data_IF_502961444106
#
_entry.id   IF_502961444106
#
_cell.length_a   1.000
_cell.length_b   1.000
_cell.length_c   1.000
_cell.angle_alpha   90.00
_cell.angle_beta   90.00
_cell.angle_gamma   90.00
#
_symmetry.space_group_name_H-M   'P 1'
#
loop_
_entity.id
_entity.type
_entity.pdbx_description
1 polymer ?
#
# COMPACT_ATOMS: atom_id res chain seq x y z
N UNK A 1 17.89 -17.06 19.82
CA UNK A 1 16.42 -17.19 18.48
C UNK A 1 17.58 -16.77 17.10
N UNK A 2 17.51 -17.95 16.64
CA UNK A 2 18.71 -18.21 15.33
C UNK A 2 18.54 -16.70 14.62
N UNK A 3 19.38 -16.05 14.13
CA UNK A 3 19.44 -15.35 13.18
C UNK A 3 19.05 -15.69 11.64
N UNK A 4 17.68 -15.15 11.61
CA UNK A 4 16.51 -15.61 10.27
C UNK A 4 16.90 -14.66 8.84
N UNK A 5 17.19 -15.33 8.04
CA UNK A 5 17.38 -14.49 6.27
C UNK A 5 16.20 -13.82 5.97
N UNK A 6 17.45 -12.27 5.84
CA UNK A 6 16.52 -11.37 4.72
C UNK A 6 16.22 -11.22 3.73
N UNK A 7 16.94 -12.34 3.12
CA UNK A 7 16.24 -12.60 1.86
C UNK A 7 15.33 -12.50 1.49
N UNK A 8 15.02 -11.79 0.25
CA UNK A 8 13.46 -11.37 -0.22
C UNK A 8 12.87 -10.53 0.43
N UNK A 9 13.43 -9.94 1.90
CA UNK A 9 12.49 -9.33 2.59
C UNK A 9 13.26 -7.36 2.19
N UNK A 10 12.43 -5.96 2.85
CA UNK A 10 12.42 -5.27 2.30
C UNK A 10 13.22 -4.10 3.48
N UNK A 11 12.75 -4.58 4.74
CA UNK A 11 13.45 -3.75 6.03
C UNK A 11 14.79 -4.49 6.09
N UNK A 12 16.12 -3.49 6.00
CA UNK A 12 17.43 -3.77 5.91
C UNK A 12 17.76 -4.60 7.81
N UNK A 13 16.77 -4.02 8.68
CA UNK A 13 17.29 -4.04 10.01
C UNK A 13 15.72 -4.62 10.64
N UNK A 14 15.41 -5.21 11.58
CA UNK A 14 14.39 -6.05 12.61
C UNK A 14 14.55 -5.11 14.10
N UNK A 15 14.99 -3.39 13.99
CA UNK A 15 15.01 -3.06 15.81
C UNK A 15 13.83 -3.19 16.53
N UNK A 16 13.22 -3.18 17.69
CA UNK A 16 12.18 -3.06 18.01
C UNK A 16 11.49 -1.51 17.91
N UNK A 17 10.62 -1.07 18.25
CA UNK A 17 9.64 0.07 18.19
C UNK A 17 10.08 0.79 19.69
N UNK A 18 10.39 2.09 19.16
CA UNK A 18 10.99 3.27 20.25
C UNK A 18 10.20 4.30 20.81
N UNK A 19 9.09 4.27 20.23
CA UNK A 19 8.03 5.29 20.32
C UNK A 19 7.52 4.67 21.55
N UNK A 20 7.21 3.54 22.45
CA UNK A 20 6.44 3.58 23.50
C UNK A 20 6.99 2.59 24.57
N UNK A 21 8.96 3.17 24.83
CA UNK A 21 9.36 3.10 26.08
C UNK A 21 9.55 1.31 26.57
N UNK A 22 9.48 0.50 25.04
CA UNK A 22 9.37 -0.80 25.30
C UNK A 22 11.02 -1.61 25.91
N UNK A 23 10.77 -2.00 26.77
CA UNK A 23 12.33 -2.35 27.42
C UNK A 23 12.64 -3.25 26.64
N UNK A 24 14.13 -2.83 25.80
CA UNK A 24 14.77 -3.73 24.72
C UNK A 24 14.96 -5.15 25.11
N UNK A 25 14.34 -6.06 24.51
CA UNK A 25 15.07 -7.39 24.68
C UNK A 25 16.34 -7.58 23.98
N UNK A 26 17.32 -7.81 24.29
CA UNK A 26 18.55 -8.00 24.24
C UNK A 26 18.26 -9.72 24.31
N UNK A 27 18.44 -10.05 23.11
CA UNK A 27 18.18 -11.73 23.27
C UNK A 27 19.76 -11.84 23.08
N UNK A 28 20.27 -12.68 24.50
CA UNK A 28 21.80 -12.88 24.67
C UNK A 28 21.82 -14.29 24.03
N UNK A 29 22.36 -14.67 22.66
CA UNK A 29 22.07 -16.00 21.97
C UNK A 29 22.76 -17.41 23.23
N UNK A 30 22.43 -18.23 23.44
CA UNK A 30 23.07 -19.38 23.87
C UNK A 30 24.09 -19.92 22.68
N UNK A 31 25.06 -20.91 23.55
CA UNK A 31 25.83 -21.40 22.88
C UNK A 31 25.11 -22.28 22.11
N UNK A 32 24.25 -23.52 22.34
CA UNK A 32 23.17 -23.95 21.54
C UNK A 32 22.23 -23.07 20.01
N UNK A 33 22.54 -21.73 20.46
CA UNK A 33 21.87 -20.63 18.87
C UNK A 33 23.21 -20.92 18.07
N UNK A 34 23.99 -21.05 18.03
CA UNK A 34 25.56 -20.88 17.31
C UNK A 34 25.60 -22.28 16.87
N UNK A 35 24.97 -23.39 17.31
CA UNK A 35 25.05 -24.72 16.69
C UNK A 35 24.04 -24.75 15.71
N UNK A 36 23.00 -24.47 15.21
CA UNK A 36 21.97 -24.37 14.91
C UNK A 36 22.82 -23.52 13.24
N UNK A 37 23.77 -22.54 13.87
CA UNK A 37 24.33 -21.39 12.45
C UNK A 37 24.99 -22.64 11.85
N UNK A 38 25.32 -23.60 12.23
CA UNK A 38 26.26 -24.51 11.32
C UNK A 38 25.55 -24.97 10.04
N UNK A 39 24.17 -25.24 9.81
CA UNK A 39 23.65 -25.52 9.02
C UNK A 39 22.62 -24.56 7.99
N UNK A 40 23.49 -23.30 7.98
CA UNK A 40 22.84 -22.28 7.43
C UNK A 40 22.06 -21.32 7.82
N UNK A 41 21.65 -20.44 7.67
CA UNK A 41 21.04 -19.05 8.20
C UNK A 41 19.34 -19.63 7.79
N UNK A 42 18.58 -19.80 8.48
CA UNK A 42 17.38 -19.88 8.15
C UNK A 42 16.27 -19.09 7.32
N UNK A 43 15.49 -19.45 6.68
CA UNK A 43 14.81 -18.30 5.90
C UNK A 43 13.28 -17.96 6.88
N UNK A 44 13.31 -16.71 7.08
CA UNK A 44 12.21 -15.97 7.67
C UNK A 44 10.75 -16.10 7.18
N UNK A 45 10.08 -16.53 7.52
CA UNK A 45 8.98 -17.33 7.08
C UNK A 45 7.86 -16.16 7.59
N UNK A 46 6.92 -16.26 6.89
CA UNK A 46 5.44 -15.53 7.17
C UNK A 46 4.63 -16.17 7.92
N UNK A 47 4.28 -15.66 9.26
CA UNK A 47 3.25 -15.69 9.97
C UNK A 47 2.17 -15.36 10.30
N UNK A 48 0.74 -15.97 10.40
CA UNK A 48 -0.36 -15.01 9.76
C UNK A 48 -1.68 -15.46 11.45
N UNK A 49 -1.48 -14.47 12.17
CA UNK A 49 -2.44 -14.19 13.32
C UNK A 49 -3.38 -13.86 12.74
N UNK A 50 -4.92 -14.31 13.21
CA UNK A 50 -6.27 -14.25 13.47
C UNK A 50 -6.66 -12.82 14.51
N UNK A 51 -7.05 -11.84 13.64
CA UNK A 51 -7.58 -10.60 14.38
C UNK A 51 -9.01 -10.71 14.28
N UNK A 52 -9.79 -10.86 15.17
CA UNK A 52 -11.03 -10.91 15.39
C UNK A 52 -11.85 -9.41 15.84
N UNK A 53 -11.65 -7.92 15.07
CA UNK A 53 -11.81 -6.95 15.27
C UNK A 53 -13.71 -6.65 15.36
N UNK A 54 -14.06 -5.34 16.68
CA UNK A 54 -15.70 -5.35 16.62
C UNK A 54 -16.19 -4.27 15.12
N UNK A 55 -15.15 -4.00 14.87
CA UNK A 55 -15.73 -3.43 13.58
C UNK A 55 -14.62 -3.32 11.83
N UNK A 56 -14.74 -3.83 10.99
CA UNK A 56 -14.14 -3.16 9.56
C UNK A 56 -13.65 -2.15 9.03
N UNK A 57 -14.71 -0.83 9.63
CA UNK A 57 -14.89 0.11 8.47
C UNK A 57 -13.97 1.31 9.53
N UNK A 58 -12.61 1.40 8.90
CA UNK A 58 -12.01 2.67 9.80
C UNK A 58 -12.97 4.04 8.85
N UNK A 59 -12.92 5.08 9.56
CA UNK A 59 -12.76 6.16 8.99
C UNK A 59 -11.59 7.33 9.82
N UNK A 60 -11.61 8.24 8.56
CA UNK A 60 -10.42 9.32 9.02
C UNK A 60 -11.45 10.30 8.25
N UNK A 61 -10.84 12.02 8.76
CA UNK A 61 -11.34 12.96 8.52
C UNK A 61 -10.30 14.02 7.41
N UNK A 62 -9.11 13.18 7.25
CA UNK A 62 -8.31 14.01 6.17
C UNK A 62 -8.73 14.77 5.06
N UNK A 63 -8.25 16.12 5.20
CA UNK A 63 -8.77 16.98 3.89
C UNK A 63 -7.86 16.48 2.63
N UNK A 64 -6.85 15.83 2.57
CA UNK A 64 -5.79 15.28 1.76
C UNK A 64 -6.00 13.97 0.61
N UNK A 65 -7.34 13.46 1.09
CA UNK A 65 -7.68 12.05 0.33
C UNK A 65 -8.99 12.10 0.29
N UNK A 66 -9.63 11.50 -0.91
CA UNK A 66 -10.66 11.80 -1.32
C UNK A 66 -11.97 10.73 -1.04
N UNK A 67 -11.63 10.26 0.30
CA UNK A 67 -12.31 9.03 1.08
C UNK A 67 -12.29 9.37 2.28
N UNK A 68 -13.51 9.38 2.98
CA UNK A 68 -14.04 9.27 4.72
C UNK A 68 -13.62 7.85 5.41
N UNK A 69 -13.77 7.13 4.64
CA UNK A 69 -13.62 5.32 5.24
C UNK A 69 -13.00 4.67 4.50
N UNK A 70 -12.50 3.47 5.27
CA UNK A 70 -11.69 2.82 4.30
C UNK A 70 -12.03 1.05 5.10
N UNK A 71 -11.72 0.01 4.83
CA UNK A 71 -11.66 -1.29 4.92
C UNK A 71 -10.31 -1.79 4.06
N UNK A 72 -9.65 -2.72 5.66
CA UNK A 72 -8.64 -3.02 5.88
C UNK A 72 -8.02 -4.63 5.98
N UNK A 73 -8.23 -5.52 5.16
CA UNK A 73 -8.48 -7.00 5.07
C UNK A 73 -7.51 -7.47 5.96
N UNK A 74 -6.20 -6.83 6.35
CA UNK A 74 -5.16 -7.59 7.04
C UNK A 74 -4.29 -6.61 7.81
N UNK A 75 -3.51 -6.74 8.46
CA UNK A 75 -1.94 -5.81 8.55
C UNK A 75 -0.73 -6.28 8.44
N UNK A 76 -0.04 -5.66 8.56
CA UNK A 76 1.06 -5.73 8.01
C UNK A 76 1.06 -6.20 6.49
N UNK A 77 1.89 -6.43 5.55
CA UNK A 77 2.06 -6.42 4.48
C UNK A 77 3.20 -7.28 3.88
N UNK A 78 3.23 -8.53 2.95
CA UNK A 78 4.78 -9.14 2.54
C UNK A 78 5.00 -8.40 1.28
N UNK A 79 4.70 -7.30 0.99
CA UNK A 79 5.20 -6.90 -0.19
C UNK A 79 6.48 -6.36 0.36
N UNK A 80 6.11 -5.88 1.58
CA UNK A 80 8.03 -5.52 1.99
C UNK A 80 8.59 -4.34 1.54
N UNK A 81 7.91 -2.86 1.15
CA UNK A 81 7.93 -2.04 0.76
C UNK A 81 8.85 -1.17 1.88
N UNK A 82 9.93 -0.85 1.63
CA UNK A 82 10.70 0.21 2.63
C UNK A 82 10.12 1.22 3.27
N UNK A 83 9.77 2.13 2.44
CA UNK A 83 9.12 3.34 2.38
C UNK A 83 7.17 3.25 2.84
N UNK A 84 7.39 2.36 3.13
CA UNK A 84 5.41 2.34 3.41
C UNK A 84 5.02 2.64 4.76
N UNK A 85 4.53 3.89 4.84
CA UNK A 85 4.15 4.44 6.25
C UNK A 85 2.92 3.28 6.85
N UNK A 86 2.48 2.42 6.28
CA UNK A 86 1.78 1.75 7.50
C UNK A 86 2.96 0.70 8.31
N UNK A 87 3.91 0.60 8.32
CA UNK A 87 5.32 -0.04 8.83
C UNK A 87 5.29 0.38 10.71
N UNK A 88 4.71 1.80 10.78
CA UNK A 88 4.25 2.26 12.35
C UNK A 88 3.35 1.02 13.18
N UNK A 89 2.14 0.77 12.05
CA UNK A 89 1.84 0.15 12.61
C UNK A 89 1.35 -1.23 14.05
N UNK A 90 2.90 -1.65 13.43
CA UNK A 90 3.31 -2.70 14.25
C UNK A 90 3.75 -2.50 15.18
N UNK A 91 4.10 -1.11 15.56
CA UNK A 91 4.46 -0.61 16.53
C UNK A 91 3.52 -1.04 18.23
N UNK A 92 2.50 -0.72 17.69
CA UNK A 92 0.99 -1.14 18.62
C UNK A 92 0.90 -2.03 18.99
N UNK A 93 1.75 -2.78 18.37
CA UNK A 93 1.26 -4.53 18.75
C UNK A 93 3.27 -5.25 19.16
N UNK A 94 3.55 -3.91 19.32
CA UNK A 94 5.33 -4.82 20.31
C UNK A 94 6.02 -5.29 19.21
N UNK A 95 6.17 -5.31 17.82
CA UNK A 95 6.07 -5.62 16.88
C UNK A 95 7.10 -4.53 16.30
N UNK A 96 8.55 -4.97 15.91
CA UNK A 96 9.33 -4.55 15.17
C UNK A 96 8.54 -3.91 13.62
N UNK A 97 8.74 -2.53 13.33
CA UNK A 97 8.16 -1.92 11.79
C UNK A 97 9.21 -2.46 10.55
N UNK A 98 10.26 -3.36 10.71
CA UNK A 98 11.68 -3.60 10.00
C UNK A 98 10.69 -5.02 9.81
N UNK A 99 11.21 -6.20 9.81
CA UNK A 99 10.74 -7.30 9.15
C UNK A 99 9.50 -8.18 9.20
N UNK A 100 9.29 -7.98 11.07
CA UNK A 100 7.69 -8.31 11.78
C UNK A 100 6.96 -7.69 10.97
N UNK A 101 6.78 -6.26 10.62
CA UNK A 101 5.83 -6.07 9.48
C UNK A 101 5.39 -6.76 8.37
N UNK A 102 6.39 -7.35 7.66
CA UNK A 102 6.51 -7.78 6.57
C UNK A 102 6.62 -9.67 6.55
N UNK A 103 6.68 -10.32 7.90
CA UNK A 103 6.62 -11.29 7.82
C UNK A 103 5.90 -11.64 9.31
N UNK A 104 5.18 -10.94 9.97
CA UNK A 104 4.18 -11.38 11.10
C UNK A 104 2.87 -10.34 11.03
N UNK A 105 1.66 -11.10 10.34
CA UNK A 105 0.78 -10.31 9.82
C UNK A 105 -0.61 -10.48 10.64
N UNK A 106 -1.78 -9.89 10.62
CA UNK A 106 -2.39 -10.11 10.71
C UNK A 106 -4.21 -10.36 9.74
N UNK A 107 -4.58 -11.45 9.73
CA UNK A 107 -5.66 -11.73 8.56
C UNK A 107 -7.17 -11.28 9.57
N UNK A 108 -8.19 -10.85 9.11
CA UNK A 108 -9.74 -10.35 9.41
C UNK A 108 -10.62 -11.56 8.36
N UNK A 109 -10.53 -12.50 8.86
CA UNK A 109 -11.98 -13.76 7.74
C UNK A 109 -13.17 -13.36 8.13
N UNK A 110 -13.29 -12.50 9.45
CA UNK A 110 -14.92 -12.01 9.23
C UNK A 110 -15.07 -11.03 8.82
N UNK A 111 -14.22 -10.47 7.97
CA UNK A 111 -14.19 -8.55 7.58
C UNK A 111 -15.46 -8.44 6.43
N UNK A 112 -15.86 -9.58 5.91
CA UNK A 112 -17.41 -9.33 4.90
C UNK A 112 -18.27 -9.38 5.91
N UNK A 113 -18.07 -10.41 6.52
CA UNK A 113 -19.48 -10.47 7.82
C UNK A 113 -20.05 -9.25 8.86
N UNK A 114 -18.70 -8.70 8.99
CA UNK A 114 -18.52 -7.36 9.70
C UNK A 114 -19.07 -6.04 8.80
N UNK A 115 -18.52 -6.31 7.81
CA UNK A 115 -19.25 -5.30 6.84
C UNK A 115 -20.60 -5.25 6.53
N UNK A 116 -20.89 -6.43 5.96
CA UNK A 116 -22.68 -6.88 5.82
C UNK A 116 -23.45 -6.28 6.81
N UNK A 117 -22.84 -6.44 8.32
CA UNK A 117 -23.59 -6.03 9.73
C UNK A 117 -23.39 -4.37 9.71
N UNK A 118 -22.66 -3.53 9.26
CA UNK A 118 -21.96 -2.79 9.47
C UNK A 118 -23.18 -1.52 8.15
N UNK A 119 -23.54 -2.38 6.69
CA UNK A 119 -24.23 -1.95 5.86
C UNK A 119 -25.91 -2.08 6.04
N UNK A 120 -26.34 -2.78 6.72
CA UNK A 120 -27.59 -3.39 7.52
C UNK A 120 -27.86 -2.31 8.51
N UNK A 121 -27.13 -1.17 9.00
CA UNK A 121 -27.46 -0.50 9.96
C UNK A 121 -28.42 0.49 9.48
N UNK A 122 -29.71 0.85 10.05
CA UNK A 122 -30.38 1.89 9.82
C UNK A 122 -29.67 3.07 9.76
N UNK A 123 -29.96 4.37 8.50
CA UNK A 123 -29.69 5.31 8.60
C UNK A 123 -28.08 5.51 8.05
N UNK A 124 -27.41 4.18 7.79
CA UNK A 124 -26.08 4.45 6.98
C UNK A 124 -26.00 4.95 5.79
N UNK A 125 -25.11 6.00 5.96
CA UNK A 125 -25.01 6.96 4.70
C UNK A 125 -24.04 6.38 4.21
N UNK A 126 -23.80 6.20 2.86
CA UNK A 126 -23.56 5.57 1.63
C UNK A 126 -22.64 6.91 1.03
N UNK A 127 -20.86 6.44 0.87
CA UNK A 127 -19.88 7.14 0.44
C UNK A 127 -18.79 6.06 0.18
N UNK A 128 -18.11 6.08 -1.09
CA UNK A 128 -16.87 5.64 -1.20
C UNK A 128 -16.22 5.12 -0.69
N UNK A 129 -15.77 3.15 -0.13
CA UNK A 129 -14.98 2.84 1.04
C UNK A 129 -13.81 2.44 -0.05
N UNK A 130 -12.60 2.72 0.84
CA UNK A 130 -11.37 2.77 -0.02
C UNK A 130 -10.73 1.47 0.35
N UNK A 131 -10.36 0.69 -0.17
CA UNK A 131 -9.20 -0.30 0.03
C UNK A 131 -7.82 -0.40 -0.47
N UNK A 132 -7.16 -0.89 0.01
CA UNK A 132 -5.86 -0.63 -0.47
C UNK A 132 -4.87 0.60 0.55
N UNK A 133 -5.37 0.64 1.57
CA UNK A 133 -5.35 2.20 2.12
C UNK A 133 -4.24 2.25 3.43
N UNK A 134 -4.11 0.62 3.71
CA UNK A 134 -2.86 0.70 5.30
C UNK A 134 -2.21 -0.61 5.06
N UNK A 135 -2.47 -1.25 4.09
CA UNK A 135 -2.35 -2.88 3.62
C UNK A 135 -2.64 -3.19 2.17
N UNK A 136 -1.45 -3.76 1.46
CA UNK A 136 -2.36 -3.88 0.41
C UNK A 136 -3.67 -5.13 0.25
N UNK A 137 -4.34 -5.36 -0.33
CA UNK A 137 -5.59 -6.60 -0.61
C UNK A 137 -5.14 -7.28 -1.19
N UNK A 138 -4.32 -7.19 -1.60
CA UNK A 138 -4.03 -8.45 -2.96
C UNK A 138 -2.29 -8.80 -3.00
N UNK A 139 -2.13 -8.66 -1.60
CA UNK A 139 -0.32 -9.13 -0.96
C UNK A 139 -0.53 -10.64 -1.23
N UNK A 140 0.90 -11.07 -0.85
CA UNK A 140 0.95 -12.54 -1.90
C UNK A 140 -0.30 -13.70 -0.65
N UNK A 141 -0.68 -13.62 0.55
CA UNK A 141 -1.40 -14.32 1.42
C UNK A 141 -2.40 -14.43 0.71
N UNK A 142 -3.03 -13.10 0.34
CA UNK A 142 -4.72 -13.37 -0.25
C UNK A 142 -4.98 -14.30 -1.35
N UNK A 143 -4.00 -14.83 -1.81
CA UNK A 143 -4.02 -16.39 -2.57
C UNK A 143 -4.86 -17.49 -1.85
N UNK A 144 -4.12 -17.18 -0.53
CA UNK A 144 -5.15 -18.65 0.63
C UNK A 144 -5.95 -18.15 1.46
N UNK A 145 -6.08 -16.83 1.57
CA UNK A 145 -7.69 -16.21 2.38
C UNK A 145 -8.07 -15.88 1.56
N UNK A 146 -8.22 -15.13 0.38
CA UNK A 146 -9.71 -15.18 -0.35
C UNK A 146 -10.11 -13.81 0.67
N UNK A 147 -9.96 -12.71 1.65
CA UNK A 147 -10.79 -12.14 2.23
C UNK A 147 -10.77 -10.61 1.49
N UNK A 148 -10.14 -10.35 0.54
CA UNK A 148 -10.58 -9.17 -0.22
C UNK A 148 -11.84 -9.54 -1.40
N UNK A 149 -12.01 -10.70 -1.86
CA UNK A 149 -12.64 -11.03 -2.35
C UNK A 149 -13.98 -11.40 -1.86
N UNK A 150 -14.02 -12.04 -0.61
CA UNK A 150 -15.48 -11.99 0.12
C UNK A 150 -16.00 -10.87 0.51
N UNK A 151 -15.01 -9.86 0.70
CA UNK A 151 -15.47 -8.17 0.86
C UNK A 151 -16.13 -7.54 -0.12
N UNK A 152 -15.52 -7.54 -1.33
CA UNK A 152 -15.95 -7.46 -3.31
C UNK A 152 -17.25 -7.97 -2.73
N UNK A 153 -17.75 -9.49 -2.78
CA UNK A 153 -18.80 -10.09 -2.83
C UNK A 153 -20.30 -8.80 -2.39
N UNK A 154 -19.62 -8.70 -0.99
CA UNK A 154 -20.91 -7.63 -0.07
C UNK A 154 -21.15 -6.44 -0.97
N UNK A 155 -19.83 -5.60 -1.06
CA UNK A 155 -19.97 -4.33 -2.12
C UNK A 155 -20.67 -4.25 -3.39
N UNK A 156 -20.69 -5.99 -3.95
CA UNK A 156 -21.03 -5.76 -5.32
C UNK A 156 -22.65 -6.34 -4.97
N UNK A 157 -22.73 -7.46 -3.86
CA UNK A 157 -24.39 -7.54 -3.41
C UNK A 157 -25.16 -6.61 -3.35
N UNK A 158 -24.64 -5.25 -2.26
CA UNK A 158 -25.43 -3.91 -2.16
C UNK A 158 -25.07 -2.79 -2.98
N UNK A 159 -24.35 -3.41 -4.12
CA UNK A 159 -24.14 -2.25 -5.04
C UNK A 159 -23.70 -0.51 -4.35
N UNK A 160 -22.74 -1.48 -3.58
CA UNK A 160 -21.69 0.10 -3.06
C UNK A 160 -20.38 0.39 -3.58
N UNK A 161 -20.19 1.54 -3.81
CA UNK A 161 -19.30 2.18 -4.32
C UNK A 161 -17.69 1.58 -3.36
N UNK A 162 -16.89 1.70 -4.08
CA UNK A 162 -15.33 1.38 -3.52
C UNK A 162 -14.30 1.96 -4.62
N UNK A 163 -13.56 1.90 -3.55
CA UNK A 163 -12.06 2.24 -5.04
C UNK A 163 -11.13 1.02 -4.60
N UNK A 164 -10.15 0.36 -5.18
CA UNK A 164 -8.76 -0.18 -4.80
C UNK A 164 -7.96 0.27 -5.12
N UNK A 165 -6.36 0.52 -3.92
CA UNK A 165 -5.16 0.49 -3.95
C UNK A 165 -5.01 -0.56 -4.50
N UNK A 166 -3.35 -0.78 -5.08
CA UNK A 166 -2.52 -2.16 -4.46
C UNK A 166 -1.37 -1.91 -5.92
N UNK A 167 -0.44 -2.50 -5.23
CA UNK A 167 1.06 -3.14 -6.23
C UNK A 167 0.52 -4.39 -6.97
N UNK A 168 -0.35 -5.00 -7.07
CA UNK A 168 -0.15 -6.41 -6.98
C UNK A 168 -1.38 -6.73 -8.65
N UNK A 169 -0.62 -7.34 -9.77
CA UNK A 169 -1.48 -7.71 -10.77
C UNK A 169 -2.71 -9.10 -10.55
N UNK A 170 -2.28 -9.23 -8.65
CA UNK A 170 -3.50 -10.30 -8.59
C UNK A 170 -5.47 -9.72 -8.34
N UNK A 171 -5.17 -8.29 -8.40
CA UNK A 171 -6.28 -7.82 -8.58
C UNK A 171 -7.35 -8.31 -9.92
N UNK A 172 -6.88 -8.92 -10.60
CA UNK A 172 -7.69 -9.62 -11.77
C UNK A 172 -7.81 -11.25 -11.64
N UNK A 173 -7.66 -11.27 -10.23
CA UNK A 173 -8.59 -12.30 -9.78
C UNK A 173 -10.46 -12.05 -9.74
N UNK A 174 -10.53 -10.81 -9.39
CA UNK A 174 -11.70 -10.33 -8.60
C UNK A 174 -12.12 -9.84 -9.69
N UNK A 175 -11.65 -10.06 -11.18
CA UNK A 175 -12.36 -8.97 -12.14
C UNK A 175 -13.91 -9.15 -13.15
N UNK A 176 -14.13 -10.67 -12.95
CA UNK A 176 -15.56 -10.41 -12.32
C UNK A 176 -16.58 -9.62 -11.88
N UNK A 177 -16.19 -9.93 -10.67
CA UNK A 177 -16.79 -8.58 -9.64
C UNK A 177 -16.30 -7.13 -9.60
N UNK A 178 -15.22 -6.82 -10.26
CA UNK A 178 -14.88 -5.53 -10.58
C UNK A 178 -15.38 -4.96 -11.42
N UNK A 179 -15.49 -5.47 -12.66
CA UNK A 179 -15.58 -5.21 -13.70
C UNK A 179 -17.32 -5.19 -13.82
N UNK A 180 -18.70 -5.43 -13.46
CA UNK A 180 -19.87 -5.22 -13.33
C UNK A 180 -19.51 -4.34 -12.60
N UNK A 181 -19.02 -4.21 -11.41
CA UNK A 181 -19.12 -2.73 -10.61
C UNK A 181 -19.00 -1.49 -10.99
N UNK A 182 -17.49 -1.41 -11.95
CA UNK A 182 -17.27 -0.49 -12.95
C UNK A 182 -18.17 -0.22 -13.61
N UNK A 183 -18.75 -0.71 -14.37
CA UNK A 183 -19.84 -0.22 -15.36
C UNK A 183 -21.15 0.10 -14.94
N UNK A 184 -21.07 0.02 -13.70
CA UNK A 184 -22.33 0.87 -12.76
C UNK A 184 -21.90 2.11 -11.85
N UNK A 185 -20.85 2.75 -12.71
CA UNK A 185 -19.86 3.79 -11.81
C UNK A 185 -19.27 3.30 -10.62
N UNK A 186 -19.75 2.51 -10.01
CA UNK A 186 -19.54 1.81 -8.36
C UNK A 186 -17.61 1.69 -8.26
N UNK A 187 -17.18 0.92 -9.27
CA UNK A 187 -15.63 0.83 -8.86
C UNK A 187 -14.26 1.50 -9.70
N UNK A 188 -12.89 1.80 -9.13
CA UNK A 188 -12.21 2.52 -9.81
C UNK A 188 -10.79 1.79 -9.22
N UNK A 189 -9.97 1.42 -10.00
CA UNK A 189 -8.42 0.48 -9.29
C UNK A 189 -7.67 1.71 -9.74
N UNK A 190 -7.10 1.72 -8.81
CA UNK A 190 -5.67 2.82 -8.58
C UNK A 190 -4.59 1.21 -8.57
N UNK A 191 -3.36 1.47 -9.22
CA UNK A 191 -2.27 0.99 -9.51
C UNK A 191 -0.56 1.26 -9.11
N UNK A 192 -0.32 0.71 -8.36
CA UNK A 192 1.05 1.92 -7.68
C UNK A 192 2.26 1.10 -9.25
N UNK A 193 2.87 1.96 -9.65
CA UNK A 193 4.26 1.74 -10.43
C UNK A 193 5.12 2.79 -9.75
N UNK A 194 6.47 2.53 -8.78
CA UNK A 194 6.93 2.84 -8.03
C UNK A 194 8.42 3.47 -8.89
N UNK A 195 8.75 2.09 -9.66
CA UNK A 195 10.01 2.51 -10.88
C UNK A 195 9.58 0.85 -11.68
N UNK A 196 10.47 1.75 -13.25
CA UNK A 196 10.43 0.50 -13.95
C UNK A 196 11.78 -0.26 -14.30
N UNK A 197 12.92 0.16 -13.31
CA UNK A 197 14.03 -0.48 -13.36
C UNK A 197 13.73 -1.65 -12.28
N UNK A 198 14.38 -2.83 -12.71
CA UNK A 198 13.43 -4.59 -11.90
C UNK A 198 14.92 -4.35 -10.67
N UNK A 199 16.07 -3.65 -11.17
CA UNK A 199 17.07 -3.66 -9.75
C UNK A 199 16.49 -2.50 -8.79
N UNK A 200 15.96 -1.29 -8.77
CA UNK A 200 15.45 -0.65 -7.91
C UNK A 200 14.18 -1.40 -7.56
N UNK A 201 13.41 -1.79 -8.30
CA UNK A 201 12.17 -2.47 -7.74
C UNK A 201 12.45 -3.99 -6.50
N UNK A 202 13.57 -4.60 -6.66
CA UNK A 202 14.43 -5.86 -6.09
C UNK A 202 14.40 -5.10 -4.31
N UNK A 203 14.93 -3.94 -4.94
CA UNK A 203 15.06 -3.20 -3.12
C UNK A 203 14.35 -2.87 -2.47
N UNK A 204 13.20 -2.11 -3.29
CA UNK A 204 12.41 -1.31 -2.93
C UNK A 204 11.16 -1.69 -2.25
N UNK A 205 10.45 -2.99 -3.25
CA UNK A 205 9.47 -3.65 -2.55
C UNK A 205 9.48 -5.02 -3.45
N UNK A 206 10.34 -5.99 -2.21
CA UNK A 206 11.20 -7.17 -3.09
C UNK A 206 9.87 -8.21 -3.23
N UNK A 207 9.32 -8.38 -2.93
CA UNK A 207 7.84 -9.10 -2.92
C UNK A 207 6.95 -8.83 -3.33
N UNK A 208 6.71 -7.42 -4.02
CA UNK A 208 5.58 -6.94 -5.15
C UNK A 208 5.78 -7.32 -6.32
N UNK A 209 5.14 -7.70 -7.21
CA UNK A 209 5.06 -8.18 -8.97
C UNK A 209 5.79 -7.28 -9.37
N UNK A 210 6.59 -7.47 -10.27
CA UNK A 210 7.31 -6.02 -11.11
C UNK A 210 6.92 -5.52 -11.94
N UNK A 211 6.84 -4.26 -12.37
CA UNK A 211 6.48 -3.46 -12.76
C UNK A 211 5.69 -3.64 -14.51
N UNK A 212 6.12 -4.53 -14.88
CA UNK A 212 5.40 -5.21 -16.11
C UNK A 212 4.14 -5.32 -16.15
N UNK A 213 4.10 -6.46 -14.71
CA UNK A 213 3.17 -7.14 -14.24
C UNK A 213 1.71 -6.26 -14.41
N UNK A 214 2.35 -5.36 -13.10
CA UNK A 214 1.46 -4.10 -13.40
C UNK A 214 0.83 -3.00 -14.31
N UNK A 215 1.36 -2.78 -15.14
CA UNK A 215 1.09 -2.13 -16.71
C UNK A 215 0.28 -2.80 -16.93
N UNK A 216 0.71 -4.43 -17.43
CA UNK A 216 -0.27 -5.49 -17.66
C UNK A 216 -1.44 -5.24 -17.05
N UNK A 217 -1.65 -5.46 -15.92
CA UNK A 217 -3.19 -5.66 -15.05
C UNK A 217 -3.77 -4.13 -15.23
N UNK A 218 -3.32 -3.01 -15.34
CA UNK A 218 -3.96 -1.71 -15.54
C UNK A 218 -4.50 -1.29 -17.09
N UNK A 219 -3.88 -2.57 -17.95
CA UNK A 219 -4.43 -2.60 -19.69
C UNK A 219 -5.50 -3.70 -19.23
N UNK A 220 -5.35 -5.05 -18.87
CA UNK A 220 -6.35 -5.65 -18.71
C UNK A 220 -8.00 -4.55 -18.26
N UNK A 221 -7.72 -4.39 -16.66
CA UNK A 221 -8.79 -3.98 -16.28
C UNK A 221 -9.40 -2.54 -16.83
N UNK A 222 -8.37 -2.35 -17.71
CA UNK A 222 -8.42 -0.57 -18.84
C UNK A 222 -9.69 -1.32 -19.80
N UNK A 223 -9.14 -1.81 -20.51
CA UNK A 223 -10.12 -3.19 -21.89
C UNK A 223 -10.95 -3.74 -20.48
N UNK A 224 -11.32 -4.16 -20.04
CA UNK A 224 -12.73 -4.99 -19.26
C UNK A 224 -13.49 -3.48 -19.00
N UNK A 225 -12.93 -2.48 -19.25
CA UNK A 225 -13.95 -1.16 -18.92
C UNK A 225 -13.85 -0.27 -17.47
N UNK A 226 -12.78 -1.20 -16.45
CA UNK A 226 -12.88 -0.72 -15.31
C UNK A 226 -12.07 0.50 -15.18
N UNK A 227 -12.26 1.86 -14.49
CA UNK A 227 -11.71 3.22 -14.69
C UNK A 227 -10.09 2.51 -13.60
N UNK A 228 -9.46 2.82 -14.29
CA UNK A 228 -8.08 2.72 -13.96
C UNK A 228 -7.01 3.79 -13.79
N UNK A 229 -6.00 3.52 -12.20
CA UNK A 229 -5.55 5.16 -12.18
C UNK A 229 -3.88 4.69 -12.20
N UNK A 230 -3.23 5.00 -12.62
CA UNK A 230 -1.73 4.72 -12.22
C UNK A 230 -1.14 5.58 -11.09
N UNK A 231 -0.71 5.00 -10.30
CA UNK A 231 -0.56 5.46 -9.05
C UNK A 231 1.58 5.83 -8.86
N UNK A 232 1.99 6.79 -9.00
CA UNK A 232 3.75 7.15 -9.19
C UNK A 232 4.04 7.61 -7.56
N UNK A 233 3.69 6.33 -6.36
CA UNK A 233 4.08 6.70 -5.25
C UNK A 233 4.37 5.49 -4.44
N UNK A 234 5.88 5.76 -4.04
CA UNK A 234 6.50 7.22 -3.66
C UNK A 234 7.31 7.63 -5.17
N UNK A 235 7.54 8.30 -5.45
CA UNK A 235 8.81 9.28 -6.45
C UNK A 235 9.73 9.62 -5.31
N UNK A 236 10.85 9.26 -5.98
CA UNK A 236 12.15 9.00 -4.37
C UNK A 236 13.21 10.03 -4.88
N UNK A 237 13.52 11.31 -4.70
CA UNK A 237 14.64 11.87 -5.47
C UNK A 237 15.93 11.21 -5.70
N UNK A 238 16.66 11.54 -6.67
CA UNK A 238 17.67 10.55 -6.89
C UNK A 238 17.55 9.05 -7.10
N UNK A 239 16.73 8.37 -6.41
CA UNK A 239 16.61 7.27 -7.18
C UNK A 239 15.33 6.66 -8.10
N UNK A 240 13.83 7.06 -7.71
CA UNK A 240 12.97 7.04 -9.10
C UNK A 240 12.58 8.50 -9.63
N UNK A 241 13.50 9.59 -9.36
CA UNK A 241 12.29 10.88 -9.75
C UNK A 241 12.62 10.76 -11.22
N UNK A 242 13.90 10.37 -11.70
CA UNK A 242 14.58 10.34 -13.14
C UNK A 242 13.01 9.30 -13.92
N UNK A 243 12.12 8.58 -13.49
CA UNK A 243 11.60 8.18 -14.29
C UNK A 243 10.20 8.40 -14.25
N UNK A 244 9.83 9.25 -13.71
CA UNK A 244 8.26 9.88 -13.34
C UNK A 244 7.72 10.16 -15.06
N UNK A 245 8.01 10.67 -15.80
CA UNK A 245 8.21 10.60 -17.48
C UNK A 245 7.34 9.60 -17.87
N UNK A 246 8.69 9.00 -17.86
CA UNK A 246 8.78 7.43 -18.32
C UNK A 246 7.35 6.38 -17.56
N UNK A 247 7.12 6.71 -16.44
CA UNK A 247 6.10 5.86 -16.22
C UNK A 247 4.65 6.35 -16.14
N UNK A 248 4.45 8.06 -16.70
CA UNK A 248 3.14 8.50 -17.09
C UNK A 248 3.12 8.13 -18.31
N UNK A 249 4.28 8.03 -19.70
CA UNK A 249 4.14 7.59 -20.66
C UNK A 249 3.52 6.15 -20.55
N UNK A 250 3.69 4.85 -19.99
CA UNK A 250 3.60 3.82 -19.43
C UNK A 250 2.18 3.78 -19.16
N UNK A 251 1.84 4.56 -18.62
CA UNK A 251 0.20 4.66 -18.03
C UNK A 251 -0.35 4.12 -19.05
N UNK A 252 -0.13 6.00 -19.91
CA UNK A 252 -0.65 5.92 -21.36
C UNK A 252 -0.82 4.91 -22.26
N UNK A 253 0.11 4.30 -22.23
CA UNK A 253 0.12 2.87 -23.42
C UNK A 253 -0.47 1.57 -22.45
N UNK A 254 -1.23 1.83 -21.42
CA UNK A 254 -1.63 1.12 -20.66
C UNK A 254 -3.32 1.28 -20.39
N UNK A 255 -3.51 2.83 -21.13
CA UNK A 255 -4.45 2.94 -21.61
C UNK A 255 -5.62 2.86 -20.00
N UNK A 256 -5.04 3.88 -19.23
CA UNK A 256 -5.42 4.31 -18.17
C UNK A 256 -6.35 5.61 -18.15
N UNK A 257 -7.32 5.82 -17.45
CA UNK A 257 -7.94 6.79 -16.91
C UNK A 257 -7.61 8.45 -16.70
N UNK A 258 -6.14 8.17 -15.33
CA UNK A 258 -5.77 9.28 -15.07
C UNK A 258 -4.60 8.43 -14.06
N UNK A 259 -3.56 9.40 -13.35
CA UNK A 259 -2.92 9.14 -12.83
C UNK A 259 -2.33 10.29 -11.90
N UNK A 260 -1.44 10.23 -10.74
CA UNK A 260 -1.11 10.66 -9.99
C UNK A 260 0.58 10.28 -9.10
N UNK A 261 1.10 11.36 -8.90
CA UNK A 261 2.41 10.89 -7.83
C UNK A 261 2.18 11.71 -6.53
N UNK A 262 3.20 11.12 -5.90
CA UNK A 262 3.30 11.25 -4.32
C UNK A 262 4.72 11.19 -3.95
N UNK A 263 5.39 12.74 -3.65
CA UNK A 263 6.68 11.87 -2.73
C UNK A 263 6.90 11.18 -1.95
N UNK A 264 8.23 10.34 -1.58
CA UNK A 264 8.08 10.08 -0.65
C UNK A 264 8.11 10.86 0.82
N UNK A 265 7.22 9.46 2.15
CA UNK A 265 6.88 10.20 2.84
C UNK A 265 7.48 9.03 4.31
N UNK A 266 8.39 9.69 5.49
CA UNK A 266 9.05 8.77 6.17
C UNK A 266 8.36 8.56 7.59
N UNK A 267 7.40 8.96 7.53
CA UNK A 267 6.71 9.20 9.06
C UNK A 267 7.63 7.80 10.33
N UNK A 268 7.87 8.60 11.58
CA UNK A 268 7.82 7.95 12.33
C UNK A 268 9.55 6.58 11.98
N UNK A 269 9.18 5.38 12.19
CA UNK A 269 10.39 4.30 12.24
C UNK A 269 9.90 4.11 11.08
N UNK A 270 9.84 4.60 9.69
CA UNK A 270 9.88 4.76 8.76
C UNK A 270 11.13 5.49 8.42
N UNK A 271 11.58 6.39 9.10
CA UNK A 271 12.80 7.73 8.47
C UNK A 271 13.98 6.53 8.78
N UNK A 272 14.35 5.90 10.27
CA UNK A 272 15.60 5.21 10.17
C UNK A 272 15.75 3.83 9.36
N UNK A 273 14.82 3.25 8.89
CA UNK A 273 14.40 1.98 8.50
C UNK A 273 14.84 2.43 6.83
N UNK A 274 14.61 3.31 6.20
CA UNK A 274 14.53 4.19 5.00
C UNK A 274 16.49 4.65 4.25
N UNK A 275 16.59 4.99 5.69
CA UNK A 275 18.03 5.34 5.88
C UNK A 275 19.05 4.38 5.65
N UNK A 276 18.75 3.26 6.37
CA UNK A 276 19.54 1.94 6.40
C UNK A 276 19.20 1.11 5.31
N UNK A 277 18.41 1.57 4.78
CA UNK A 277 18.18 0.58 2.97
C UNK A 277 19.44 1.38 2.48
N UNK A 278 18.93 2.61 1.99
CA UNK A 278 19.77 3.94 1.72
C UNK A 278 21.03 3.98 1.52
N UNK A 279 21.92 3.50 2.94
CA UNK A 279 23.10 2.87 3.48
C UNK A 279 23.76 1.61 3.04
N UNK A 280 22.66 0.88 3.00
CA UNK A 280 23.30 -0.78 1.65
C UNK A 280 23.24 -0.49 0.28
N UNK A 281 22.00 0.23 -0.10
CA UNK A 281 22.05 0.38 -1.64
C UNK A 281 22.53 1.31 -2.54
N UNK A 282 22.59 2.49 -1.80
CA UNK A 282 22.75 3.77 -2.13
C UNK A 282 23.72 4.68 -1.56
N UNK A 283 24.73 4.18 -1.10
CA UNK A 283 25.67 4.71 -0.45
C UNK A 283 26.16 5.74 -0.63
N UNK A 284 26.64 5.84 -1.71
CA UNK A 284 27.36 6.92 -2.72
C UNK A 284 26.48 8.00 -2.64
N UNK A 285 24.96 8.24 -2.61
CA UNK A 285 23.84 8.87 -2.64
C UNK A 285 23.09 9.11 -1.15
N UNK A 286 23.13 8.42 -0.66
CA UNK A 286 21.80 8.51 0.76
C UNK A 286 21.73 9.72 1.39
N UNK A 287 23.15 10.57 1.34
CA UNK A 287 23.21 12.06 1.87
C UNK A 287 21.98 13.07 1.10
N UNK A 288 22.30 12.70 -0.07
CA UNK A 288 21.87 13.46 -1.37
C UNK A 288 20.66 13.61 -1.25
N UNK A 289 20.41 12.34 -1.36
CA UNK A 289 18.42 11.71 -0.86
C UNK A 289 17.97 12.21 0.15
N UNK A 290 18.33 12.07 1.25
CA UNK A 290 17.83 12.49 2.64
C UNK A 290 18.15 14.40 2.59
N UNK A 291 18.89 14.59 2.07
CA UNK A 291 19.40 16.26 2.28
C UNK A 291 17.73 17.03 1.12
N UNK A 292 18.05 15.83 0.19
CA UNK A 292 16.24 16.88 -1.14
C UNK A 292 15.16 16.60 0.04
N UNK A 293 14.70 14.91 0.30
CA UNK A 293 13.59 15.12 1.07
C UNK A 293 13.38 16.06 1.80
N UNK A 294 14.65 16.32 2.92
CA UNK A 294 14.43 17.21 3.90
C UNK A 294 13.89 18.87 3.78
N UNK A 295 14.74 18.81 2.49
CA UNK A 295 14.35 20.47 1.66
C UNK A 295 12.73 20.19 1.67
N UNK A 296 12.17 19.08 0.97
CA UNK A 296 10.81 19.14 0.56
C UNK A 296 10.00 18.94 1.46
N UNK A 297 10.78 18.92 3.40
CA UNK A 297 9.77 18.64 4.42
C UNK A 297 10.08 19.79 5.53
N UNK A 298 10.87 20.99 5.07
CA UNK A 298 11.27 22.21 5.97
C UNK A 298 12.55 21.44 6.84
N UNK A 299 13.08 20.52 6.15
CA UNK A 299 14.35 20.42 7.43
C UNK A 299 14.21 19.15 8.02
N UNK A 300 12.84 18.45 8.15
CA UNK A 300 12.71 17.29 8.68
C UNK A 300 12.70 15.87 7.79
N UNK A 301 12.79 14.48 8.22
CA UNK A 301 12.43 13.62 7.39
C UNK A 301 11.02 13.69 7.20
N UNK A 302 10.18 13.84 7.81
CA UNK A 302 8.96 13.99 7.36
C UNK A 302 7.82 15.35 7.63
N UNK A 303 6.90 15.27 6.85
CA UNK A 303 5.90 16.57 7.38
C UNK A 303 4.55 15.91 7.59
N UNK A 304 3.89 16.14 8.75
CA UNK A 304 2.75 15.76 9.38
C UNK A 304 1.61 16.74 8.44
N UNK A 305 1.51 17.76 8.11
CA UNK A 305 0.48 18.91 8.24
C UNK A 305 0.00 18.52 7.06
N UNK A 306 -1.44 18.92 6.71
CA UNK A 306 -2.18 18.82 6.09
C UNK A 306 -1.91 19.39 4.77
N UNK A 307 -2.47 19.03 3.66
CA UNK A 307 -1.65 20.06 2.25
C UNK A 307 -0.35 19.68 1.72
N UNK A 308 0.34 20.10 2.81
CA UNK A 308 2.10 20.31 2.85
C UNK A 308 2.41 18.42 2.50
N UNK A 309 2.22 17.73 3.70
CA UNK A 309 2.62 16.36 3.53
C UNK A 309 2.82 15.11 2.21
N UNK A 310 1.82 15.29 1.48
CA UNK A 310 1.77 14.39 0.08
C UNK A 310 2.20 15.34 -0.79
N UNK A 311 3.07 17.05 -0.74
CA UNK A 311 3.08 17.78 -2.05
C UNK A 311 4.76 17.51 -1.87
N UNK A 312 4.83 18.04 -0.71
CA UNK A 312 6.18 18.95 -0.37
C UNK A 312 6.10 20.55 -0.22
N UNK A 313 7.31 20.78 -0.35
CA UNK A 313 7.72 22.37 -0.24
C UNK A 313 9.03 22.95 -1.13
N UNK A 314 8.95 23.95 -1.48
CA UNK A 314 10.35 24.29 -2.45
C UNK A 314 10.60 24.01 -3.65
N UNK A 315 11.95 24.40 -3.86
CA UNK A 315 11.93 24.20 -5.59
C UNK A 315 11.97 23.15 -6.15
N UNK A 316 12.30 21.70 -4.99
CA UNK A 316 12.16 20.54 -5.78
C UNK A 316 11.02 19.74 -5.90
N UNK A 317 9.56 20.60 -4.79
CA UNK A 317 8.21 19.72 -5.00
C UNK A 317 8.08 20.58 -5.98
N UNK A 318 7.94 21.98 -6.46
CA UNK A 318 7.71 22.22 -7.52
C UNK A 318 8.43 21.82 -8.77
N UNK A 319 9.34 21.28 -8.71
CA UNK A 319 9.75 20.76 -9.94
C UNK A 319 9.27 19.26 -10.75
N UNK A 320 9.50 18.45 -9.48
CA UNK A 320 8.51 17.10 -9.23
C UNK A 320 6.98 17.63 -10.09
N UNK A 321 6.51 18.16 -9.47
CA UNK A 321 5.38 18.66 -9.96
C UNK A 321 5.15 19.42 -11.74
N UNK A 322 5.89 20.25 -11.42
CA UNK A 322 6.33 20.48 -13.21
C UNK A 322 6.64 19.36 -14.00
N UNK A 323 7.59 18.71 -13.62
CA UNK A 323 7.85 17.74 -14.47
C UNK A 323 6.46 16.83 -14.97
N UNK A 324 5.70 15.98 -14.05
CA UNK A 324 4.50 15.38 -13.60
C UNK A 324 3.42 16.21 -14.36
N UNK A 325 3.17 17.48 -14.73
CA UNK A 325 2.37 18.09 -14.95
C UNK A 325 2.33 18.27 -16.57
N UNK A 326 4.11 18.54 -17.22
CA UNK A 326 4.04 18.36 -18.52
C UNK A 326 4.40 17.28 -19.04
N UNK A 327 4.77 16.19 -18.31
CA UNK A 327 4.68 14.85 -18.90
C UNK A 327 3.22 14.32 -19.16
N UNK A 328 2.16 14.56 -18.20
CA UNK A 328 1.05 14.25 -18.48
C UNK A 328 0.17 15.11 -19.21
N UNK A 329 0.73 16.19 -19.71
CA UNK A 329 -0.10 17.26 -21.23
C UNK A 329 1.13 16.51 -22.00
N UNK A 330 1.87 16.69 -22.37
CA UNK A 330 2.68 15.79 -23.53
C UNK A 330 1.80 14.37 -23.26
N UNK A 331 2.07 13.21 -22.91
CA UNK A 331 1.30 12.21 -23.15
C UNK A 331 -0.42 12.25 -22.91
N UNK A 332 -0.96 13.30 -22.63
CA UNK A 332 -2.56 13.31 -22.66
C UNK A 332 -3.31 12.61 -21.69
N UNK A 333 -2.07 12.14 -20.55
CA UNK A 333 -2.91 11.83 -19.08
C UNK A 333 -4.07 12.49 -18.66
N UNK A 334 -4.80 11.77 -18.37
CA UNK A 334 -5.97 12.87 -17.09
C UNK A 334 -6.05 13.48 -16.04
N UNK A 335 -6.29 14.11 -16.26
CA UNK A 335 -6.12 14.91 -14.19
C UNK A 335 -8.04 14.20 -13.65
N UNK A 336 -8.21 12.51 -14.25
CA UNK A 336 -9.51 12.10 -13.92
C UNK A 336 -9.49 11.57 -12.41
N UNK A 337 -10.49 12.09 -11.65
CA UNK A 337 -10.79 11.82 -9.89
C UNK A 337 -12.16 10.61 -10.66
N UNK A 338 -12.36 9.39 -10.00
CA UNK A 338 -13.57 8.65 -10.43
C UNK A 338 -14.20 9.13 -9.97
N UNK A 339 -15.36 9.94 -10.02
CA UNK A 339 -16.64 10.55 -9.59
C UNK A 339 -17.41 8.84 -9.17
N UNK A 340 -17.73 8.30 -8.11
CA UNK A 340 -18.25 6.76 -7.72
C UNK A 340 -19.70 7.41 -7.55
N UNK A 341 -20.82 6.74 -8.34
CA UNK A 341 -22.26 6.73 -7.62
C UNK A 341 -22.58 6.20 -6.45
N UNK A 342 -23.49 6.79 -6.21
CA UNK A 342 -23.77 6.43 -4.86
C UNK A 342 -25.31 6.35 -4.12
N UNK A 343 -26.18 6.29 -5.13
CA UNK A 343 -27.48 6.44 -5.54
C UNK A 343 -27.84 5.14 -5.86
N UNK A 344 -27.19 4.02 -6.14
CA UNK A 344 -27.27 2.50 -6.33
C UNK A 344 -27.60 1.84 -5.31
N UNK A 345 -26.86 2.06 -4.05
CA UNK A 345 -26.35 1.10 -2.85
C UNK A 345 -28.40 0.77 -2.14
N UNK A 346 -28.14 -0.37 -1.93
CA UNK A 346 -29.18 -0.88 -1.36
C UNK A 346 -28.64 -1.81 0.34
N UNK A 347 -29.14 -1.90 1.41
CA UNK A 347 -28.99 -2.74 2.14
C UNK A 347 -29.17 -4.39 1.78
N UNK A 348 -27.91 -4.95 2.75
CA UNK A 348 -28.56 -6.41 2.46
C UNK A 348 -29.60 -7.38 2.30
N UNK A 349 -29.85 -8.19 1.74
CA UNK A 349 -30.80 -8.70 2.27
C UNK A 349 -30.64 -9.79 3.60
N UNK A 350 -31.65 -9.27 4.69
CA UNK A 350 -31.99 -9.94 6.05
C UNK A 350 -30.91 -9.44 6.65
N UNK A 351 -31.26 -9.99 8.15
CA UNK A 351 -30.70 -9.50 9.13
C UNK A 351 -29.61 -11.04 9.69
N UNK A 352 -29.76 -12.27 8.98
CA UNK A 352 -29.48 -13.42 9.37
C UNK A 352 -28.50 -13.61 8.66
N UNK A 353 -27.40 -13.59 9.43
CA UNK A 353 -25.92 -14.48 8.89
C UNK A 353 -26.05 -15.33 7.84
N UNK A 354 -25.38 -14.67 6.34
CA UNK A 354 -25.39 -15.72 5.53
C UNK A 354 -23.97 -16.02 6.17
N UNK A 355 -23.87 -17.70 6.20
CA UNK A 355 -22.65 -18.89 5.87
C UNK A 355 -22.01 -18.44 5.16
N UNK A 356 -21.00 -17.57 5.06
CA UNK A 356 -19.90 -17.21 4.22
C UNK A 356 -18.69 -17.90 4.06
#
# INVERSE_FOLDING_TARGET
MAVESRSGRGATRNGGPTRFNLQQKLIEGDWLDSVEALDGVAPRRTTVTIEKPRSILTRNASPDIGFDRSVNPYRGCEHGCIYCFARPTHAYHDLSPGLDFESRLFAKPDAAKLLHSTLSRPGYDVAPIALGTNTDPYQPIEERWSITRSILEVLVETRHPFTITTKSSRVLRDLDLIAPAAHQGLAAVAISVTSLDPAVSRTLEPRAPAARKRLEALKILGEAGVPTLIAIAPVIPQITDHELEAIVAAGVEANVRGGFYLPVRLPHEVAPLFRAWLDEHYPDRAGKVMSVIQQMRGGRDNDPGFFSRMRGQGPWADLLKTRFEKAAARYRLRAEKPVLRRDLFSPPDGAQMRLL
#
